data_IF_736759709876
#
_entry.id   IF_736759709876
#
_cell.length_a   1.000
_cell.length_b   1.000
_cell.length_c   1.000
_cell.angle_alpha   90.00
_cell.angle_beta   90.00
_cell.angle_gamma   90.00
#
_symmetry.space_group_name_H-M   'P 1'
#
loop_
_entity.id
_entity.type
_entity.pdbx_description
1 polymer ?
#
# COMPACT_ATOMS: atom_id res chain seq x y z
N UNK A 1 -1.40 -14.79 -0.12
CA UNK A 1 -1.60 -13.46 -0.26
C UNK A 1 -0.87 -12.46 -0.79
N UNK A 2 -0.69 -12.10 -2.44
CA UNK A 2 0.24 -11.26 -2.59
C UNK A 2 -0.06 -10.13 -3.54
N UNK A 3 0.33 -8.04 -2.54
CA UNK A 3 0.17 -7.34 -3.12
C UNK A 3 0.64 -6.86 -4.84
N UNK A 4 -0.36 -6.55 -5.73
CA UNK A 4 -0.11 -6.09 -6.78
C UNK A 4 0.72 -4.60 -6.41
N UNK A 5 0.44 -4.04 -5.75
CA UNK A 5 1.31 -2.74 -5.51
C UNK A 5 3.09 -3.38 -5.42
N UNK A 6 3.03 -4.64 -4.34
CA UNK A 6 4.23 -5.22 -4.11
C UNK A 6 5.21 -5.73 -5.71
N UNK A 7 4.10 -6.46 -6.18
CA UNK A 7 4.96 -7.21 -7.74
C UNK A 7 4.87 -6.56 -8.67
N UNK A 8 4.27 -4.97 -8.84
CA UNK A 8 4.83 -4.00 -9.56
C UNK A 8 6.06 -3.34 -9.25
N UNK A 9 6.50 -3.07 -7.78
CA UNK A 9 7.54 -2.75 -7.09
C UNK A 9 8.41 -3.57 -7.49
N UNK A 10 8.38 -4.78 -7.15
CA UNK A 10 9.50 -6.10 -7.39
C UNK A 10 10.09 -6.01 -8.85
N UNK A 11 9.34 -5.89 -10.05
CA UNK A 11 9.10 -6.15 -10.82
C UNK A 11 10.07 -4.80 -11.88
N UNK A 12 9.67 -3.09 -11.33
CA UNK A 12 9.56 -1.88 -11.43
C UNK A 12 11.41 -2.21 -10.80
N UNK A 13 11.99 -2.91 -10.19
CA UNK A 13 13.21 -3.25 -9.54
C UNK A 13 14.02 -4.13 -10.34
N UNK A 14 13.47 -5.31 -10.98
CA UNK A 14 14.41 -5.55 -11.74
C UNK A 14 15.34 -5.24 -12.75
N UNK A 15 16.59 -5.41 -12.70
CA UNK A 15 17.72 -4.93 -13.78
C UNK A 15 17.27 -5.80 -15.21
N UNK A 16 16.69 -7.13 -14.95
CA UNK A 16 16.71 -7.71 -16.26
C UNK A 16 15.19 -7.69 -16.75
N UNK A 17 14.72 -6.97 -16.31
CA UNK A 17 13.04 -6.56 -17.10
C UNK A 17 12.99 -6.31 -17.98
N UNK A 18 12.25 -6.82 -19.07
CA UNK A 18 12.12 -6.03 -20.73
C UNK A 18 11.52 -4.65 -20.35
N UNK A 19 11.85 -3.91 -21.46
CA UNK A 19 11.38 -2.42 -21.63
C UNK A 19 10.04 -2.31 -21.76
N UNK A 20 9.38 -3.02 -22.60
CA UNK A 20 8.09 -4.09 -22.73
C UNK A 20 7.07 -4.17 -21.50
N UNK A 21 8.14 -4.64 -20.72
CA UNK A 21 7.93 -5.27 -19.06
C UNK A 21 7.33 -3.85 -18.32
N UNK A 22 8.49 -3.25 -18.60
CA UNK A 22 8.35 -1.78 -17.61
C UNK A 22 7.09 -0.65 -18.29
N UNK A 23 7.41 -0.97 -19.23
CA UNK A 23 6.24 0.25 -19.84
C UNK A 23 4.56 0.15 -19.39
N UNK A 24 4.30 -1.40 -19.43
CA UNK A 24 3.00 -2.08 -18.70
C UNK A 24 3.21 -1.70 -17.23
N UNK A 25 4.25 -1.88 -16.87
CA UNK A 25 4.52 -1.78 -15.35
C UNK A 25 4.02 -0.25 -15.25
N UNK A 26 4.28 0.79 -15.38
CA UNK A 26 4.32 2.10 -15.83
C UNK A 26 3.35 2.84 -15.60
N UNK A 27 2.16 2.17 -16.58
CA UNK A 27 0.72 2.57 -16.74
C UNK A 27 0.05 2.01 -16.01
N UNK A 28 0.38 0.78 -15.89
CA UNK A 28 -0.50 0.54 -14.19
C UNK A 28 0.12 0.97 -13.06
N UNK A 29 0.89 1.02 -12.84
CA UNK A 29 1.71 1.29 -11.61
C UNK A 29 1.00 3.21 -11.15
N UNK A 30 1.40 4.00 -12.48
CA UNK A 30 0.69 5.12 -12.48
C UNK A 30 -0.27 5.73 -12.33
N UNK A 31 -1.39 4.84 -12.71
CA UNK A 31 -2.89 5.17 -12.59
C UNK A 31 -2.84 5.06 -10.67
N UNK A 32 -2.37 3.61 -10.09
CA UNK A 32 -2.49 3.32 -8.85
C UNK A 32 -1.62 4.37 -7.75
N UNK A 33 -1.10 4.92 -8.13
CA UNK A 33 0.13 5.78 -7.30
C UNK A 33 -0.80 7.56 -7.33
N UNK A 34 -1.09 7.37 -8.56
CA UNK A 34 -1.99 9.17 -8.52
C UNK A 34 -3.34 8.65 -7.65
N UNK A 35 -4.31 7.86 -7.88
CA UNK A 35 -5.21 8.09 -6.84
C UNK A 35 -5.05 7.57 -4.98
N UNK A 36 -3.84 7.00 -5.47
CA UNK A 36 -3.23 7.10 -3.95
C UNK A 36 -3.11 8.22 -3.10
N UNK A 37 -2.24 9.00 -3.90
CA UNK A 37 -1.89 10.19 -3.94
C UNK A 37 -2.93 11.06 -3.74
N UNK A 38 -3.91 11.40 -4.24
CA UNK A 38 -5.32 11.84 -4.42
C UNK A 38 -6.21 11.94 -3.22
N UNK A 39 -5.95 10.02 -2.58
CA UNK A 39 -7.04 9.78 -1.51
C UNK A 39 -6.12 10.14 -0.29
N UNK A 40 -4.37 10.21 -0.41
CA UNK A 40 -3.92 10.87 0.93
C UNK A 40 -4.20 12.47 0.70
N UNK A 41 -4.58 13.32 -0.05
CA UNK A 41 -4.75 14.64 -0.10
C UNK A 41 -5.82 14.89 0.36
N UNK A 42 -6.97 14.19 0.18
CA UNK A 42 -8.39 13.93 0.88
C UNK A 42 -8.22 14.00 2.29
N UNK A 43 -7.73 13.25 2.90
CA UNK A 43 -7.19 12.20 4.27
C UNK A 43 -6.88 13.37 5.26
N UNK A 44 -5.51 14.35 4.57
CA UNK A 44 -4.69 15.28 4.77
C UNK A 44 -5.23 16.44 5.23
N UNK A 45 -6.39 16.86 4.25
CA UNK A 45 -7.56 18.18 4.38
C UNK A 45 -8.87 17.60 5.27
N UNK A 46 -8.58 16.58 5.75
CA UNK A 46 -9.82 15.83 6.99
C UNK A 46 -9.01 16.03 8.13
N UNK A 47 -7.82 16.44 8.38
CA UNK A 47 -6.96 16.87 9.29
C UNK A 47 -5.69 15.12 9.57
N UNK A 48 -5.98 13.90 8.97
CA UNK A 48 -5.35 13.27 8.81
C UNK A 48 -3.77 13.51 8.46
N UNK A 49 -2.42 13.29 9.73
CA UNK A 49 -1.54 13.36 9.43
C UNK A 49 -0.55 12.79 9.10
N UNK A 50 0.29 12.52 8.07
CA UNK A 50 0.66 11.09 7.20
C UNK A 50 1.84 10.76 8.78
N UNK A 51 2.32 9.43 8.71
CA UNK A 51 3.38 9.60 9.82
C UNK A 51 3.96 7.88 8.76
N UNK A 52 5.20 8.56 8.47
CA UNK A 52 5.86 7.59 8.02
C UNK A 52 6.27 6.86 8.55
N UNK A 53 5.61 5.39 8.58
CA UNK A 53 6.44 4.35 9.07
C UNK A 53 7.83 3.69 8.87
N UNK A 54 9.20 3.89 9.29
CA UNK A 54 9.65 2.84 8.40
C UNK A 54 9.43 1.22 8.44
N UNK A 55 9.72 0.57 7.28
CA UNK A 55 9.38 -0.63 7.63
C UNK A 55 9.51 -1.03 8.47
N UNK A 56 8.93 -1.67 9.23
CA UNK A 56 9.01 -2.49 10.87
C UNK A 56 9.45 -3.80 10.10
N UNK A 57 11.14 -3.70 11.48
CA UNK A 57 11.72 -4.76 10.48
C UNK A 57 11.04 -6.31 10.42
N UNK A 58 11.43 -6.93 9.92
CA UNK A 58 10.87 -8.61 9.98
C UNK A 58 11.07 -8.77 11.26
N UNK A 59 9.84 -9.57 12.03
CA UNK A 59 9.83 -10.11 12.74
C UNK A 59 10.49 -11.20 12.84
N UNK A 60 11.47 -11.31 13.61
CA UNK A 60 13.10 -12.41 13.91
C UNK A 60 12.69 -13.61 13.17
N UNK A 61 11.12 -13.84 12.78
CA UNK A 61 10.94 -15.39 12.04
C UNK A 61 10.43 -15.24 10.60
N UNK A 62 10.85 -13.60 10.32
CA UNK A 62 10.92 -13.59 9.02
C UNK A 62 9.69 -13.43 7.68
N UNK A 63 8.15 -13.62 9.17
CA UNK A 63 6.92 -13.64 8.48
C UNK A 63 6.55 -12.02 8.48
N UNK A 64 5.65 -12.53 7.21
CA UNK A 64 4.54 -10.91 7.18
C UNK A 64 3.63 -11.29 7.59
N UNK A 65 3.22 -10.27 8.80
CA UNK A 65 1.70 -10.44 9.27
C UNK A 65 0.58 -10.39 8.42
N UNK A 66 0.27 -11.16 8.28
CA UNK A 66 -0.68 -10.93 6.67
C UNK A 66 -1.85 -10.31 7.44
N UNK A 67 -2.90 -10.52 8.29
CA UNK A 67 -3.72 -9.90 8.67
C UNK A 67 -3.87 -8.83 9.88
N UNK A 68 -2.67 -8.17 9.82
CA UNK A 68 -2.16 -6.64 9.88
C UNK A 68 -1.76 -5.72 8.26
N UNK A 69 -2.20 -6.49 7.50
CA UNK A 69 -1.94 -5.26 6.34
C UNK A 69 -2.72 -6.06 4.93
N UNK A 70 -4.35 -5.97 5.69
CA UNK A 70 -5.33 -6.24 4.92
C UNK A 70 -6.18 -5.32 5.46
N UNK A 71 -7.07 -4.37 4.62
CA UNK A 71 -8.05 -3.72 4.82
C UNK A 71 -9.11 -4.72 5.47
N UNK A 72 -9.49 -4.35 6.21
CA UNK A 72 -10.82 -4.68 7.60
C UNK A 72 -12.48 -4.56 6.38
N UNK A 73 -12.45 -3.40 5.52
CA UNK A 73 -13.38 -3.67 4.46
C UNK A 73 -14.03 -4.55 3.25
N UNK A 74 -12.84 -4.32 2.69
CA UNK A 74 -12.86 -4.91 1.37
C UNK A 74 -11.30 -6.16 0.92
N UNK A 75 -10.59 -6.20 2.18
CA UNK A 75 -9.91 -7.43 2.24
C UNK A 75 -8.56 -7.20 1.30
N UNK A 76 -8.11 -6.24 0.88
CA UNK A 76 -7.25 -6.04 -0.26
C UNK A 76 -5.86 -5.81 0.61
N UNK A 77 -4.93 -6.27 0.37
CA UNK A 77 -4.04 -6.32 0.99
C UNK A 77 -3.25 -4.76 0.56
N UNK A 78 -2.56 -4.09 2.31
CA UNK A 78 -2.32 -3.01 2.37
C UNK A 78 -0.74 -2.74 2.41
N UNK A 79 0.16 -2.21 1.14
CA UNK A 79 1.42 -2.58 0.95
C UNK A 79 1.80 -0.67 1.24
N UNK A 80 1.16 -0.09 0.17
CA UNK A 80 2.02 1.11 0.07
C UNK A 80 1.66 2.18 1.33
N UNK A 81 0.30 1.65 1.72
CA UNK A 81 -0.21 2.86 2.87
C UNK A 81 -1.16 2.32 3.40
N UNK A 82 -1.62 2.40 4.49
CA UNK A 82 -2.41 1.91 5.78
C UNK A 82 -3.02 3.20 6.82
N UNK A 83 -4.75 3.60 7.03
CA UNK A 83 -5.14 3.86 8.07
C UNK A 83 -5.09 2.84 8.83
N UNK A 84 -4.68 3.60 10.55
CA UNK A 84 -5.09 3.03 11.71
C UNK A 84 -6.23 3.56 12.57
N UNK A 85 -6.73 2.69 13.31
CA UNK A 85 -7.30 3.70 14.46
C UNK A 85 -8.87 4.18 14.02
N UNK A 86 -9.42 4.02 12.93
CA UNK A 86 -10.84 4.30 12.42
C UNK A 86 -12.15 3.95 12.92
N UNK A 87 -12.13 2.55 13.03
CA UNK A 87 -12.72 1.68 14.45
C UNK A 87 -12.10 1.43 15.46
N UNK A 88 -11.42 0.61 15.99
CA UNK A 88 -10.71 0.16 16.85
C UNK A 88 -9.24 -0.02 16.88
N UNK A 89 -8.24 0.41 18.04
CA UNK A 89 -7.10 0.51 17.62
C UNK A 89 -6.12 0.01 17.00
N UNK A 90 -6.91 -1.32 16.81
CA UNK A 90 -5.38 -2.55 15.74
C UNK A 90 -6.37 -2.70 14.57
N UNK A 91 -7.72 -2.17 14.00
CA UNK A 91 -7.88 -2.24 12.67
C UNK A 91 -6.91 -1.36 12.04
N UNK A 92 -7.01 -1.36 10.32
CA UNK A 92 -6.14 -1.17 9.60
C UNK A 92 -7.51 -0.89 8.41
N UNK A 93 -6.96 -0.04 7.47
CA UNK A 93 -8.35 0.25 6.57
C UNK A 93 -7.47 0.77 5.40
N UNK A 94 -7.27 0.57 3.87
CA UNK A 94 -6.75 1.35 3.04
C UNK A 94 -7.96 2.83 2.87
N UNK A 95 -6.79 3.76 2.11
CA UNK A 95 -7.23 5.30 1.77
C UNK A 95 -8.40 5.22 1.16
N UNK A 96 -9.05 4.32 0.55
CA UNK A 96 -10.26 4.51 -0.31
C UNK A 96 -11.62 4.50 0.73
N UNK A 97 -11.34 3.50 2.00
CA UNK A 97 -12.24 3.47 3.04
C UNK A 97 -12.06 4.02 4.09
N UNK A 98 -11.07 5.09 4.22
CA UNK A 98 -10.63 6.27 5.12
C UNK A 98 -11.32 7.24 5.19
N UNK A 99 -11.70 7.65 3.95
CA UNK A 99 -12.83 8.51 3.37
C UNK A 99 -13.72 8.11 3.35
#
# INVERSE_FOLDING_TARGET
>A
MFSLEQLLISVARDPNASLTMLQLVHESFSAILSEKLENRRQLEFHGLKPRVIQSEKRNAAGAWNVHENECEICQSTLYLSRVKGVFRKKYSVCLRHAL
#
